data_IF_917020454424
#
_entry.id   IF_917020454424
#
_cell.length_a   1.000
_cell.length_b   1.000
_cell.length_c   1.000
_cell.angle_alpha   90.00
_cell.angle_beta   90.00
_cell.angle_gamma   90.00
#
_symmetry.space_group_name_H-M   'P 1'
#
loop_
_entity.id
_entity.type
_entity.pdbx_description
1 polymer ?
#
# COMPACT_ATOMS: atom_id res chain seq x y z
N UNK A 1 -13.90 -27.84 11.08
CA UNK A 1 -13.21 -27.08 10.69
C UNK A 1 -11.86 -26.96 9.83
N UNK A 2 -12.71 -26.23 8.21
CA UNK A 2 -11.53 -26.25 7.66
C UNK A 2 -10.67 -25.30 7.95
N UNK A 3 -9.17 -25.43 8.37
CA UNK A 3 -8.31 -24.09 8.37
C UNK A 3 -7.86 -23.76 6.84
N UNK A 4 -8.61 -22.39 7.18
CA UNK A 4 -7.99 -21.30 5.94
C UNK A 4 -6.30 -21.39 6.09
N UNK A 5 -6.07 -22.13 4.40
CA UNK A 5 -5.18 -22.15 4.37
C UNK A 5 -4.16 -20.78 4.68
N UNK A 6 -2.80 -20.44 5.44
CA UNK A 6 -2.88 -19.23 5.11
C UNK A 6 -2.55 -18.47 3.55
N UNK A 7 -3.36 -17.36 3.12
CA UNK A 7 -2.59 -17.05 2.17
C UNK A 7 -1.24 -16.42 2.08
N UNK A 8 -0.55 -16.55 1.12
CA UNK A 8 0.64 -16.51 1.09
C UNK A 8 0.53 -14.78 0.73
N UNK A 9 1.60 -14.30 1.70
CA UNK A 9 1.76 -13.05 2.25
C UNK A 9 2.06 -11.53 0.90
N UNK A 10 1.27 -11.09 -0.22
CA UNK A 10 2.35 -10.19 -1.04
C UNK A 10 3.44 -10.03 -0.46
N UNK A 11 4.62 -9.86 -1.23
CA UNK A 11 6.00 -9.59 -0.67
C UNK A 11 5.69 -7.85 -0.82
N UNK A 12 6.36 -7.04 0.09
CA UNK A 12 6.39 -5.76 0.31
C UNK A 12 6.76 -4.98 -1.02
N UNK A 13 7.33 -5.29 -1.98
CA UNK A 13 7.86 -5.16 -3.32
C UNK A 13 6.65 -4.94 -4.39
N UNK A 14 5.99 -6.15 -4.16
CA UNK A 14 4.80 -6.15 -5.10
C UNK A 14 3.86 -5.44 -4.80
N UNK A 15 3.46 -5.64 -3.56
CA UNK A 15 2.59 -4.12 -3.01
C UNK A 15 2.73 -3.06 -2.97
N UNK A 16 4.41 -2.66 -3.00
CA UNK A 16 4.56 -1.13 -3.73
C UNK A 16 4.78 -1.06 -5.31
N UNK A 17 4.25 -1.97 -6.34
CA UNK A 17 4.17 -2.00 -7.26
C UNK A 17 2.82 -1.89 -7.88
N UNK A 18 1.71 -3.11 -7.23
CA UNK A 18 0.42 -2.48 -7.08
C UNK A 18 -0.13 -1.41 -7.08
N UNK A 19 0.10 -0.64 -5.38
CA UNK A 19 -0.01 1.18 -5.33
C UNK A 19 0.47 2.06 -6.19
N UNK A 20 1.60 1.54 -6.94
CA UNK A 20 1.90 2.53 -8.11
C UNK A 20 0.92 2.47 -9.03
N UNK A 21 0.85 1.57 -9.26
CA UNK A 21 -0.23 1.10 -10.90
C UNK A 21 -1.45 2.08 -10.40
N UNK A 22 -1.97 1.66 -8.95
CA UNK A 22 -3.32 2.18 -8.73
C UNK A 22 -3.59 3.66 -8.30
N UNK A 23 -2.12 4.44 -7.85
CA UNK A 23 -2.16 6.07 -7.84
C UNK A 23 -2.05 6.44 -9.33
N UNK A 24 -1.65 6.05 -10.66
CA UNK A 24 -1.43 6.17 -11.64
C UNK A 24 -2.76 6.23 -12.06
N UNK A 25 -3.83 5.11 -11.85
CA UNK A 25 -5.12 5.17 -12.06
C UNK A 25 -5.88 6.56 -11.59
N UNK A 26 -5.73 6.60 -10.13
CA UNK A 26 -6.35 7.62 -9.51
C UNK A 26 -5.80 9.72 -10.27
N UNK A 27 -4.21 9.17 -10.22
CA UNK A 27 -4.33 10.55 -10.59
C UNK A 27 -4.60 10.82 -12.15
N UNK A 28 -5.43 10.04 -12.92
CA UNK A 28 -5.57 10.20 -14.16
C UNK A 28 -7.20 10.77 -13.87
N UNK A 29 -8.31 9.77 -13.11
CA UNK A 29 -9.17 10.35 -12.60
C UNK A 29 -9.32 11.81 -11.86
N UNK A 30 -8.62 11.56 -11.15
CA UNK A 30 -8.48 13.19 -10.47
C UNK A 30 -8.40 14.17 -11.72
N UNK A 31 -7.35 14.11 -12.96
CA UNK A 31 -7.00 15.18 -13.72
C UNK A 31 -8.61 14.83 -14.55
N UNK A 32 -9.24 14.15 -15.33
CA UNK A 32 -10.74 13.98 -15.56
C UNK A 32 -11.86 15.18 -15.02
N UNK A 33 -11.63 14.82 -13.74
CA UNK A 33 -12.63 15.18 -12.91
C UNK A 33 -12.40 16.46 -12.76
N UNK A 34 -11.25 17.14 -13.26
CA UNK A 34 -10.90 18.48 -12.95
C UNK A 34 -11.65 19.88 -13.03
N UNK A 35 -12.43 20.73 -11.84
CA UNK A 35 -12.83 21.53 -12.42
C UNK A 35 -14.48 21.25 -12.51
N UNK A 36 -14.87 19.78 -12.11
CA UNK A 36 -16.74 19.74 -11.41
C UNK A 36 -16.11 19.52 -10.29
N UNK A 37 -17.41 20.60 -9.76
CA UNK A 37 -17.75 21.22 -8.27
C UNK A 37 -17.89 20.05 -7.62
N UNK A 38 -18.39 18.83 -8.39
CA UNK A 38 -19.19 18.00 -6.95
C UNK A 38 -18.28 16.64 -7.57
N UNK A 39 -17.51 15.97 -8.31
CA UNK A 39 -16.58 15.56 -9.01
C UNK A 39 -15.61 15.34 -8.42
N UNK A 40 -14.74 16.41 -8.29
CA UNK A 40 -13.42 16.76 -7.95
C UNK A 40 -12.99 16.67 -6.09
N UNK A 41 -13.85 16.90 -5.51
CA UNK A 41 -13.93 16.61 -3.96
C UNK A 41 -14.36 15.31 -3.79
N UNK A 42 -15.16 14.78 -4.57
CA UNK A 42 -15.55 13.41 -4.18
C UNK A 42 -13.95 12.30 -4.85
N UNK A 43 -13.72 12.73 -5.76
CA UNK A 43 -12.56 11.77 -6.15
C UNK A 43 -11.65 12.24 -5.33
N UNK A 44 -10.79 13.42 -5.04
CA UNK A 44 -9.97 13.56 -4.17
C UNK A 44 -10.24 13.11 -2.65
N UNK A 45 -11.82 12.83 -2.28
CA UNK A 45 -11.50 12.49 -0.88
C UNK A 45 -11.56 10.67 -0.97
N UNK A 46 -11.65 10.30 -2.00
CA UNK A 46 -11.73 9.14 -2.08
C UNK A 46 -10.03 8.73 -2.62
N UNK A 47 -9.04 9.48 -3.13
CA UNK A 47 -8.19 9.07 -3.49
C UNK A 47 -7.00 9.35 -2.22
N UNK A 48 -7.77 10.28 -1.16
CA UNK A 48 -7.01 10.44 -0.07
C UNK A 48 -7.09 8.90 0.78
N UNK A 49 -8.30 8.41 1.16
CA UNK A 49 -8.84 7.45 1.77
C UNK A 49 -7.94 6.20 1.13
N UNK A 50 -8.04 6.04 0.32
CA UNK A 50 -7.06 5.06 -0.51
C UNK A 50 -5.66 4.62 -0.12
N UNK A 51 -5.33 6.20 -0.53
CA UNK A 51 -3.73 6.15 0.01
C UNK A 51 -3.67 6.11 1.32
N UNK A 52 -4.03 6.35 2.20
CA UNK A 52 -3.94 6.13 3.70
C UNK A 52 -4.25 4.88 4.36
N UNK A 53 -4.94 4.09 3.49
CA UNK A 53 -5.01 2.56 3.69
C UNK A 53 -4.12 1.93 3.48
N UNK A 54 -3.19 2.11 1.96
CA UNK A 54 -2.29 1.76 1.11
C UNK A 54 -1.18 2.04 2.00
N UNK A 55 -0.81 2.92 2.55
CA UNK A 55 0.45 3.68 3.37
C UNK A 55 0.84 2.99 4.58
N UNK A 56 -0.71 2.03 5.22
CA UNK A 56 -0.73 2.11 6.52
C UNK A 56 -0.60 0.39 6.39
N UNK A 57 -1.01 -0.30 4.99
CA UNK A 57 -0.45 -1.53 4.68
C UNK A 57 0.59 -2.30 4.43
N UNK A 58 1.46 -1.23 3.66
CA UNK A 58 2.86 -1.20 3.52
C UNK A 58 3.92 -1.30 4.72
N UNK A 59 3.51 -0.13 5.64
CA UNK A 59 3.95 0.16 7.00
C UNK A 59 3.88 -1.00 7.16
N UNK A 60 3.00 -1.90 7.88
CA UNK A 60 2.52 -3.22 7.90
C UNK A 60 3.22 -4.23 7.57
N UNK A 61 3.25 -3.83 6.60
CA UNK A 61 4.44 -4.89 5.88
C UNK A 61 5.71 -4.74 5.53
N UNK A 62 6.10 -3.91 5.74
CA UNK A 62 7.69 -3.33 6.04
C UNK A 62 8.31 -3.54 7.69
N UNK A 63 7.47 -3.43 8.43
CA UNK A 63 7.96 -4.01 10.15
C UNK A 63 7.98 -5.44 10.12
N UNK A 64 7.03 -6.49 9.42
CA UNK A 64 6.75 -7.49 9.44
C UNK A 64 8.10 -7.67 8.93
N UNK A 65 8.84 -7.67 7.76
CA UNK A 65 9.58 -8.03 6.77
C UNK A 65 11.16 -7.76 7.87
N UNK A 66 11.40 -6.79 8.40
CA UNK A 66 12.32 -5.67 9.08
C UNK A 66 12.58 -6.40 9.98
N UNK A 67 11.19 -7.26 11.28
CA UNK A 67 11.58 -7.73 11.93
C UNK A 67 11.62 -9.19 12.19
N UNK A 68 11.40 -9.66 10.93
CA UNK A 68 12.16 -10.92 10.39
C UNK A 68 13.23 -11.64 10.14
N UNK A 69 14.25 -10.09 9.84
CA UNK A 69 15.56 -10.30 9.61
C UNK A 69 16.51 -9.59 11.24
N UNK A 70 16.74 -11.05 12.00
CA UNK A 70 17.61 -10.56 13.27
C UNK A 70 19.09 -10.06 11.91
N UNK A 71 19.53 -8.52 12.34
CA UNK A 71 20.57 -8.55 11.95
C UNK A 71 21.81 -9.42 13.38
N UNK A 72 22.03 -10.45 12.29
CA UNK A 72 23.12 -10.98 13.73
C UNK A 72 23.94 -10.21 13.71
N UNK A 73 24.52 -9.61 14.91
CA UNK A 73 25.50 -8.54 15.29
C UNK A 73 26.48 -9.44 15.11
N UNK A 74 26.99 -9.75 14.37
CA UNK A 74 28.53 -10.90 14.35
C UNK A 74 29.56 -9.78 15.39
N UNK A 75 29.49 -10.20 16.43
CA UNK A 75 30.51 -9.61 17.36
C UNK A 75 31.94 -10.37 17.17
N UNK A 76 32.56 -9.95 16.35
CA UNK A 76 34.07 -10.44 15.98
C UNK A 76 34.59 -10.48 17.16
N UNK A 77 34.97 -11.45 18.00
CA UNK A 77 35.51 -11.95 19.47
C UNK A 77 37.27 -12.48 18.86
#
# INVERSE_FOLDING_TARGET
>A
MEKSKPMARESTAEMAASISRELAVILRSLAEGRGDPIAEPRLTAAAMAHLLICSRELLQNLLIDTARRPQRIEINS
#
